data_IF_270779780427
#
_entry.id   IF_270779780427
#
_cell.length_a   1.000
_cell.length_b   1.000
_cell.length_c   1.000
_cell.angle_alpha   90.00
_cell.angle_beta   90.00
_cell.angle_gamma   90.00
#
_symmetry.space_group_name_H-M   'P 1'
#
loop_
_entity.id
_entity.type
_entity.pdbx_description
1 polymer ?
#
# COMPACT_ATOMS: atom_id res chain seq x y z
N UNK A 1 -14.73 -5.42 -3.12
CA UNK A 1 -13.57 -6.73 -2.65
C UNK A 1 -14.46 -6.76 -1.47
N UNK A 2 -14.52 -6.62 -0.46
CA UNK A 2 -14.64 -6.82 1.03
C UNK A 2 -16.03 -7.66 0.71
N UNK A 3 -17.08 -7.39 0.75
CA UNK A 3 -18.49 -7.99 0.63
C UNK A 3 -18.64 -9.31 0.11
N UNK A 4 -17.76 -9.56 -1.19
CA UNK A 4 -17.82 -10.79 -1.69
C UNK A 4 -16.88 -11.75 -1.17
N UNK A 5 -16.31 -11.27 -0.02
CA UNK A 5 -15.31 -12.31 0.19
C UNK A 5 -16.06 -12.68 1.78
N UNK A 6 -17.17 -11.67 2.24
CA UNK A 6 -17.31 -12.79 3.27
C UNK A 6 -18.06 -13.71 3.29
N UNK A 7 -18.26 -14.19 2.39
CA UNK A 7 -19.61 -15.46 2.18
C UNK A 7 -18.74 -17.08 2.82
N UNK A 8 -17.37 -16.83 2.65
CA UNK A 8 -17.13 -18.18 3.13
C UNK A 8 -15.70 -18.02 4.27
N UNK A 9 -15.64 -18.73 5.06
CA UNK A 9 -15.24 -18.68 6.61
C UNK A 9 -14.05 -18.02 6.45
N UNK A 10 -13.01 -18.71 5.72
CA UNK A 10 -11.71 -18.32 5.22
C UNK A 10 -11.64 -17.35 4.96
N UNK A 11 -12.11 -16.63 3.72
CA UNK A 11 -11.82 -15.23 3.51
C UNK A 11 -12.68 -14.39 4.28
N UNK A 12 -12.94 -14.18 5.71
CA UNK A 12 -13.24 -13.40 6.16
C UNK A 12 -11.84 -12.31 6.58
N UNK A 13 -10.30 -12.97 6.87
CA UNK A 13 -9.33 -12.41 7.47
C UNK A 13 -8.96 -11.49 5.83
N UNK A 14 -8.89 -12.18 4.90
CA UNK A 14 -8.73 -11.39 3.80
C UNK A 14 -9.31 -10.26 3.42
N UNK A 15 -10.92 -10.30 3.89
CA UNK A 15 -12.01 -9.59 3.45
C UNK A 15 -11.59 -8.41 4.00
N UNK A 16 -10.97 -8.26 5.51
CA UNK A 16 -10.27 -7.08 6.64
C UNK A 16 -9.49 -6.86 5.86
N UNK A 17 -8.28 -7.32 5.73
CA UNK A 17 -7.07 -6.94 4.98
C UNK A 17 -7.56 -5.86 3.92
N UNK A 18 -8.75 -6.50 2.88
CA UNK A 18 -9.13 -5.76 1.58
C UNK A 18 -9.96 -4.47 2.14
N UNK A 19 -10.55 -4.66 3.68
CA UNK A 19 -11.06 -3.50 3.52
C UNK A 19 -10.53 -2.02 3.50
N UNK A 20 -9.27 -2.65 4.65
CA UNK A 20 -8.36 -1.41 5.49
C UNK A 20 -6.80 -1.07 4.73
N UNK A 21 -6.95 -1.93 3.25
CA UNK A 21 -5.36 -1.19 2.92
C UNK A 21 -5.88 0.24 2.61
N UNK A 22 -7.09 0.90 2.11
CA UNK A 22 -6.95 2.10 2.08
C UNK A 22 -7.08 3.44 3.21
N UNK A 23 -6.94 2.50 4.69
CA UNK A 23 -7.00 3.14 5.71
C UNK A 23 -4.92 3.78 5.48
N UNK A 24 -4.84 5.36 6.43
CA UNK A 24 -3.28 5.71 6.24
C UNK A 24 -2.97 5.60 7.68
N UNK A 25 -2.15 5.76 7.75
CA UNK A 25 -0.81 5.06 8.77
C UNK A 25 -0.73 6.59 9.84
N UNK A 26 -1.30 7.47 9.80
CA UNK A 26 -1.75 8.89 10.55
C UNK A 26 -2.78 8.51 11.13
N UNK A 27 -4.16 7.94 10.16
CA UNK A 27 -5.19 7.99 10.62
C UNK A 27 -6.22 8.70 10.37
N UNK A 28 -5.56 9.50 8.97
CA UNK A 28 -6.84 9.95 8.00
C UNK A 28 -7.37 9.41 6.77
N UNK A 29 -6.78 7.82 6.98
CA UNK A 29 -7.76 7.00 5.50
C UNK A 29 -9.01 6.37 6.05
N UNK A 30 -9.43 5.89 5.47
CA UNK A 30 -10.94 4.81 5.45
C UNK A 30 -10.95 3.45 5.38
N UNK A 31 -11.94 2.61 5.87
CA UNK A 31 -12.97 3.14 6.62
C UNK A 31 -13.07 3.20 7.44
N UNK A 32 -12.14 2.78 8.91
CA UNK A 32 -11.86 2.58 10.38
C UNK A 32 -11.49 4.05 10.87
N UNK A 33 -10.42 4.46 9.50
CA UNK A 33 -9.91 5.68 10.41
C UNK A 33 -8.82 5.00 11.57
N UNK A 34 -8.18 3.82 11.18
CA UNK A 34 -7.22 3.04 11.86
C UNK A 34 -5.81 3.54 11.81
N UNK A 35 -5.31 4.05 12.79
CA UNK A 35 -3.77 4.75 12.73
C UNK A 35 -2.90 3.58 13.47
N UNK A 36 -1.54 3.97 12.59
CA UNK A 36 -0.11 3.61 12.85
C UNK A 36 -0.64 1.62 12.83
N UNK A 37 -0.33 1.14 14.09
CA UNK A 37 -0.45 -0.17 14.04
C UNK A 37 -1.49 -1.12 14.22
N UNK A 38 -2.56 -0.47 14.19
CA UNK A 38 -4.09 -0.73 14.64
C UNK A 38 -4.28 -1.25 13.34
N UNK A 39 -3.84 -0.67 11.97
CA UNK A 39 -3.93 -1.11 11.05
C UNK A 39 -3.45 -2.61 10.70
N UNK A 40 -4.03 -3.71 9.73
CA UNK A 40 -3.22 -4.90 10.07
C UNK A 40 -2.31 -4.87 9.01
N UNK A 41 -0.89 -5.45 9.43
CA UNK A 41 0.02 -5.84 8.71
C UNK A 41 -0.11 -5.83 7.47
N UNK A 42 -0.75 -6.93 6.65
CA UNK A 42 -1.19 -6.88 5.19
C UNK A 42 -1.64 -5.91 4.71
N UNK A 43 -2.24 -5.16 5.43
CA UNK A 43 -3.18 -3.96 4.67
C UNK A 43 -2.08 -2.82 4.47
N UNK A 44 -1.14 -2.68 5.75
CA UNK A 44 0.02 -1.58 5.03
C UNK A 44 1.07 -2.23 3.87
N UNK A 45 1.20 -3.24 4.08
CA UNK A 45 1.70 -3.65 3.14
C UNK A 45 1.60 -3.35 1.62
N UNK A 46 0.15 -3.71 1.82
CA UNK A 46 -0.43 -3.70 0.06
C UNK A 46 -0.52 -2.42 0.19
N UNK A 47 -1.03 -1.24 0.51
CA UNK A 47 -1.04 0.24 0.47
C UNK A 47 0.49 0.89 -0.06
N UNK A 48 1.25 0.16 0.26
CA UNK A 48 2.70 0.86 -0.42
C UNK A 48 3.38 0.10 -1.67
N UNK A 49 2.47 -1.05 -1.92
CA UNK A 49 2.89 -2.12 -3.22
C UNK A 49 1.62 -1.56 -4.01
N UNK A 50 0.58 -1.12 -3.59
CA UNK A 50 -0.39 -0.17 -4.34
C UNK A 50 -0.16 0.76 -5.20
N UNK A 51 0.43 1.92 -4.32
CA UNK A 51 0.62 3.68 -4.44
C UNK A 51 2.20 2.75 -5.43
N UNK A 52 3.23 1.88 -4.92
CA UNK A 52 4.53 2.04 -5.87
C UNK A 52 3.96 1.83 -7.41
N UNK A 53 3.10 0.31 -7.06
CA UNK A 53 2.80 0.07 -8.95
C UNK A 53 2.01 0.99 -9.40
N UNK A 54 0.60 2.20 -8.93
CA UNK A 54 0.18 3.11 -9.69
C UNK A 54 0.94 3.99 -10.43
N UNK A 55 2.29 4.11 -9.77
CA UNK A 55 3.48 5.26 -9.70
C UNK A 55 3.80 4.86 -11.42
N UNK A 56 4.45 3.55 -10.82
CA UNK A 56 5.41 3.01 -12.05
C UNK A 56 4.77 1.83 -13.16
N UNK A 57 3.01 1.65 -13.08
CA UNK A 57 2.88 1.39 -14.36
C UNK A 57 2.84 1.93 -15.45
N UNK A 58 2.22 1.77 -16.25
CA UNK A 58 2.03 2.60 -17.88
C UNK A 58 0.48 2.39 -18.09
N UNK A 59 0.14 1.78 -16.87
CA UNK A 59 -1.93 1.24 -17.15
C UNK A 59 -2.13 2.88 -16.54
N UNK A 60 -1.55 3.23 -15.98
CA UNK A 60 -2.65 4.54 -14.97
C UNK A 60 -2.33 5.19 -16.29
N UNK A 61 -3.72 6.59 -16.26
CA UNK A 61 -3.79 7.51 -16.97
C UNK A 61 -2.32 9.05 -17.34
N UNK A 62 -0.84 8.60 -16.47
CA UNK A 62 -0.82 9.26 -15.71
C UNK A 62 1.01 8.41 -16.76
N UNK A 63 2.10 9.52 -17.38
CA UNK A 63 2.97 9.01 -17.61
C UNK A 63 3.42 8.08 -16.10
N UNK A 64 4.24 6.96 -16.43
CA UNK A 64 4.97 6.51 -15.11
C UNK A 64 5.99 7.35 -14.82
N UNK A 65 6.24 7.93 -13.11
CA UNK A 65 7.32 8.96 -13.19
C UNK A 65 8.06 8.42 -12.54
N UNK A 66 8.71 6.89 -12.54
CA UNK A 66 9.89 6.21 -12.80
C UNK A 66 10.46 6.01 -11.51
N UNK A 67 11.27 4.35 -11.68
CA UNK A 67 11.39 4.01 -10.21
C UNK A 67 12.00 4.96 -8.70
N UNK A 68 12.87 5.88 -9.11
CA UNK A 68 13.37 6.85 -8.26
C UNK A 68 12.61 7.62 -7.66
N UNK A 69 11.83 8.22 -8.91
CA UNK A 69 10.63 9.00 -8.26
C UNK A 69 9.08 8.56 -6.87
N UNK A 70 9.25 7.37 -8.15
CA UNK A 70 8.35 6.46 -6.89
C UNK A 70 8.34 6.23 -5.15
N UNK A 71 10.35 6.31 -5.37
CA UNK A 71 10.97 6.10 -4.01
C UNK A 71 10.97 7.22 -3.11
N UNK A 72 11.04 7.98 -3.95
CA UNK A 72 11.21 9.61 -3.05
C UNK A 72 9.56 10.26 -2.58
N UNK A 73 8.77 9.95 -3.42
CA UNK A 73 7.06 9.82 -3.06
C UNK A 73 6.60 9.13 -1.69
N UNK A 74 7.68 7.70 -1.70
CA UNK A 74 7.18 6.36 -0.71
C UNK A 74 7.78 7.38 0.59
N UNK A 75 9.49 7.61 0.11
CA UNK A 75 9.98 8.15 1.49
C UNK A 75 9.27 9.54 2.06
N UNK A 76 8.47 10.44 1.34
CA UNK A 76 7.82 11.99 1.35
C UNK A 76 7.01 11.67 2.42
N UNK A 77 5.93 10.39 1.88
CA UNK A 77 4.57 10.16 2.39
C UNK A 77 4.97 9.11 4.21
N UNK A 78 5.94 8.45 4.59
CA UNK A 78 6.19 7.16 5.62
C UNK A 78 6.29 8.35 6.81
N UNK A 79 5.29 7.81 7.82
CA UNK A 79 4.97 8.41 8.84
C UNK A 79 3.68 8.84 8.59
N UNK A 80 3.01 9.24 7.61
CA UNK A 80 1.44 10.16 7.03
C UNK A 80 0.64 8.76 6.41
N UNK A 81 1.11 8.56 5.43
CA UNK A 81 0.48 7.74 4.99
C UNK A 81 0.64 6.49 4.71
N UNK A 82 2.13 5.51 4.82
CA UNK A 82 2.61 4.64 4.95
C UNK A 82 3.38 4.74 6.07
N UNK A 83 3.35 3.39 6.73
CA UNK A 83 4.19 2.34 7.52
C UNK A 83 5.36 3.12 7.34
N UNK A 84 6.35 3.92 8.23
CA UNK A 84 7.97 4.19 8.12
C UNK A 84 9.06 3.20 7.94
N UNK A 85 8.02 1.71 8.62
CA UNK A 85 9.28 0.64 9.50
C UNK A 85 8.77 0.00 8.06
N UNK A 86 7.76 -0.30 7.16
CA UNK A 86 8.09 -1.17 6.34
C UNK A 86 8.15 -0.02 4.75
N UNK A 87 7.90 0.99 4.53
CA UNK A 87 8.55 1.84 3.78
C UNK A 87 9.97 1.73 3.55
N UNK A 88 10.79 1.85 4.56
CA UNK A 88 12.49 1.64 4.65
C UNK A 88 12.79 -0.01 3.89
N UNK A 89 11.81 -0.98 4.67
CA UNK A 89 12.35 -2.43 4.01
C UNK A 89 11.83 -2.10 3.02
N UNK A 90 10.62 -2.14 1.93
CA UNK A 90 10.33 -2.03 0.96
C UNK A 90 11.56 -1.42 0.11
N UNK A 91 11.84 -0.48 0.07
CA UNK A 91 13.06 0.51 -0.58
C UNK A 91 13.96 -0.41 -0.83
N UNK A 92 14.65 -1.21 0.68
CA UNK A 92 16.02 -1.90 0.90
C UNK A 92 16.14 -2.72 -0.10
N UNK A 93 14.89 -3.61 -0.44
CA UNK A 93 14.54 -4.52 -1.52
C UNK A 93 13.95 -4.49 -2.46
N UNK A 94 13.75 -3.20 -3.17
CA UNK A 94 13.36 -2.78 -4.43
C UNK A 94 14.17 -2.85 -4.68
N UNK A 95 14.14 -3.99 -6.28
CA UNK A 95 15.13 -3.82 -7.25
C UNK A 95 14.46 -2.81 -8.60
N UNK A 96 15.76 -1.84 -8.82
CA UNK A 96 15.22 -0.95 -10.08
C UNK A 96 14.97 -2.14 -11.33
N UNK A 97 15.75 -3.38 -11.56
CA UNK A 97 15.19 -3.96 -12.50
C UNK A 97 13.85 -4.39 -13.00
N UNK A 98 12.94 -4.39 -11.83
CA UNK A 98 11.35 -5.06 -12.03
C UNK A 98 10.66 -3.94 -12.31
N UNK A 99 11.28 -3.29 -12.90
CA UNK A 99 10.48 -2.16 -14.20
C UNK A 99 11.09 -2.45 -16.07
N UNK A 100 12.35 -3.03 -15.74
CA UNK A 100 12.16 -3.30 -16.96
C UNK A 100 11.40 -4.82 -17.72
N UNK A 101 10.87 -5.51 -17.23
CA UNK A 101 10.13 -6.62 -17.75
C UNK A 101 8.84 -6.01 -18.35
#
# INVERSE_FOLDING_TARGET
GHDLLKQVTFYKDIAHIVLHHHERYDGEGYPGKLKGEEIPLESRIIAIAEAFDAMTSKNSYKSPVGFSAAVDELKRNAGTQFDPRLTDLFIKNADPGILEG
#
